data_IF_313764809352
#
_entry.id   IF_313764809352
#
_cell.length_a   1.000
_cell.length_b   1.000
_cell.length_c   1.000
_cell.angle_alpha   90.00
_cell.angle_beta   90.00
_cell.angle_gamma   90.00
#
_symmetry.space_group_name_H-M   'P 1'
#
loop_
_entity.id
_entity.type
_entity.pdbx_description
1 polymer ?
#
# COMPACT_ATOMS: atom_id res chain seq x y z
N UNK A 1 62.80 -63.95 4.05
CA UNK A 1 63.49 -63.07 3.18
C UNK A 1 62.34 -62.00 3.18
N UNK A 2 62.89 -60.80 4.01
CA UNK A 2 61.59 -59.47 4.34
C UNK A 2 61.47 -58.59 2.99
N UNK A 3 59.88 -58.59 3.00
CA UNK A 3 59.30 -57.89 1.93
C UNK A 3 60.12 -56.79 1.68
N UNK A 4 60.09 -55.95 0.31
CA UNK A 4 59.91 -54.27 0.32
C UNK A 4 59.03 -53.37 0.45
N UNK A 5 59.25 -53.23 1.61
CA UNK A 5 57.57 -52.28 1.28
C UNK A 5 57.90 -50.92 0.50
N UNK A 6 57.06 -50.99 -0.68
CA UNK A 6 56.74 -50.46 -1.75
C UNK A 6 56.90 -49.07 -1.33
N UNK A 7 56.55 -48.87 0.26
CA UNK A 7 56.60 -47.13 0.56
C UNK A 7 57.80 -46.60 0.14
N UNK A 8 58.99 -47.06 0.58
CA UNK A 8 60.63 -46.76 0.84
C UNK A 8 60.88 -46.29 -1.09
N UNK A 9 59.98 -46.32 -1.69
CA UNK A 9 60.12 -46.60 -3.09
C UNK A 9 59.80 -45.16 -3.86
N UNK A 10 59.08 -44.48 -2.87
CA UNK A 10 57.93 -43.00 -3.30
C UNK A 10 58.66 -42.31 -2.87
N UNK A 11 59.55 -42.34 -1.89
CA UNK A 11 59.76 -41.13 -1.10
C UNK A 11 61.46 -40.26 -1.57
N UNK A 12 62.01 -41.17 -2.57
CA UNK A 12 63.42 -41.03 -3.19
C UNK A 12 63.37 -40.27 -4.67
N UNK A 13 61.68 -40.41 -5.09
CA UNK A 13 61.45 -39.82 -6.60
C UNK A 13 61.19 -38.39 -6.72
N UNK A 14 60.57 -38.17 -5.74
CA UNK A 14 59.43 -36.40 -5.36
C UNK A 14 59.66 -35.81 -4.76
N UNK A 15 61.10 -34.84 -4.82
CA UNK A 15 61.73 -33.52 -5.01
C UNK A 15 60.84 -32.36 -5.19
N UNK A 16 60.68 -32.54 -6.58
CA UNK A 16 59.75 -32.08 -7.72
C UNK A 16 58.10 -31.76 -7.25
N UNK A 17 57.84 -32.68 -6.26
CA UNK A 17 56.24 -32.84 -6.10
C UNK A 17 55.99 -32.46 -5.08
N UNK A 18 57.28 -32.54 -3.86
CA UNK A 18 57.03 -31.52 -2.55
C UNK A 18 57.23 -30.16 -2.92
N UNK A 19 58.25 -29.54 -3.75
CA UNK A 19 57.73 -28.53 -4.13
C UNK A 19 56.87 -27.63 -4.60
N UNK A 20 55.60 -28.20 -5.48
CA UNK A 20 54.67 -27.90 -5.80
C UNK A 20 53.56 -27.76 -4.60
N UNK A 21 53.68 -28.60 -3.53
CA UNK A 21 52.61 -28.52 -2.45
C UNK A 21 53.40 -27.95 -1.47
N UNK A 22 54.60 -27.06 -2.05
CA UNK A 22 55.19 -26.45 -0.15
C UNK A 22 54.99 -24.73 -0.68
N UNK A 23 54.69 -24.96 -1.90
CA UNK A 23 54.49 -23.10 -2.31
C UNK A 23 53.64 -22.95 -3.06
N UNK A 24 52.63 -22.49 -2.96
CA UNK A 24 51.34 -22.36 -3.75
C UNK A 24 51.86 -21.16 -5.05
N UNK A 25 51.42 -21.60 -5.91
CA UNK A 25 52.11 -20.76 -7.27
C UNK A 25 51.99 -19.61 -7.71
N UNK A 26 52.88 -18.83 -7.93
CA UNK A 26 52.18 -17.11 -8.03
C UNK A 26 51.45 -16.80 -9.04
N UNK A 27 50.99 -18.02 -10.04
CA UNK A 27 50.24 -17.53 -11.20
C UNK A 27 48.59 -17.42 -10.23
N UNK A 28 48.41 -18.65 -9.85
CA UNK A 28 47.19 -19.00 -8.88
C UNK A 28 46.66 -17.73 -8.10
N UNK A 29 47.57 -16.87 -7.72
CA UNK A 29 47.03 -15.51 -6.99
C UNK A 29 47.35 -14.37 -7.72
N UNK A 30 47.87 -14.17 -8.59
CA UNK A 30 47.48 -13.28 -10.09
C UNK A 30 46.02 -13.65 -10.70
N UNK A 31 45.84 -15.06 -10.71
CA UNK A 31 44.38 -14.99 -11.29
C UNK A 31 43.40 -14.79 -10.72
N UNK A 32 43.59 -15.66 -9.07
CA UNK A 32 42.82 -15.14 -7.78
C UNK A 32 42.47 -13.67 -7.84
N UNK A 33 43.40 -12.46 -7.91
CA UNK A 33 42.93 -11.47 -7.84
C UNK A 33 42.30 -10.87 -8.93
N UNK A 34 42.76 -11.25 -9.89
CA UNK A 34 41.55 -10.87 -11.37
C UNK A 34 39.82 -11.07 -11.26
N UNK A 35 39.87 -12.34 -10.84
CA UNK A 35 38.45 -12.75 -10.59
C UNK A 35 37.98 -11.71 -9.36
N UNK A 36 38.91 -11.63 -8.55
CA UNK A 36 38.06 -11.21 -7.43
C UNK A 36 37.83 -9.28 -7.95
N UNK A 37 38.53 -9.13 -8.53
CA UNK A 37 38.20 -7.27 -9.08
C UNK A 37 36.84 -7.71 -10.06
N UNK A 38 36.86 -8.24 -10.76
CA UNK A 38 35.58 -8.58 -12.03
C UNK A 38 34.57 -8.55 -11.08
N UNK A 39 34.76 -9.83 -10.10
CA UNK A 39 33.25 -10.17 -8.91
C UNK A 39 32.78 -8.61 -8.63
N UNK A 40 34.15 -7.33 -7.84
CA UNK A 40 33.61 -6.27 -7.74
C UNK A 40 32.99 -5.69 -8.64
N UNK A 41 33.58 -5.29 -9.39
CA UNK A 41 32.86 -4.49 -10.45
C UNK A 41 31.70 -4.96 -11.41
N UNK A 42 31.59 -6.30 -11.31
CA UNK A 42 30.33 -6.97 -11.70
C UNK A 42 28.73 -6.72 -10.63
N UNK A 43 29.57 -6.92 -9.61
CA UNK A 43 28.38 -6.28 -8.10
C UNK A 43 28.29 -4.90 -8.21
N UNK A 44 29.36 -3.90 -8.62
CA UNK A 44 29.01 -2.11 -9.07
C UNK A 44 28.26 -2.33 -9.71
N UNK A 45 28.61 -2.40 -11.00
CA UNK A 45 27.72 -2.98 -12.34
C UNK A 45 26.27 -2.69 -12.19
N UNK A 46 25.88 -4.37 -11.32
CA UNK A 46 24.64 -4.09 -11.16
C UNK A 46 23.74 -3.64 -10.20
N UNK A 47 24.77 -2.99 -9.00
CA UNK A 47 23.97 -1.65 -8.14
C UNK A 47 23.41 -0.89 -9.17
N UNK A 48 24.46 -0.37 -9.78
CA UNK A 48 23.95 0.68 -10.96
C UNK A 48 22.78 0.82 -11.73
N UNK A 49 22.83 -0.50 -12.78
CA UNK A 49 22.12 -0.76 -13.43
C UNK A 49 20.03 -0.88 -12.87
N UNK A 50 20.50 -1.38 -11.46
CA UNK A 50 19.19 -1.82 -11.00
C UNK A 50 18.90 -0.55 -9.88
N UNK A 51 18.07 0.36 -10.63
CA UNK A 51 17.82 1.07 -10.19
C UNK A 51 16.14 0.93 -9.47
N UNK A 52 16.64 1.49 -7.83
CA UNK A 52 15.36 1.03 -7.00
C UNK A 52 14.01 2.15 -7.28
N UNK A 53 12.89 1.73 -7.73
CA UNK A 53 12.04 2.54 -7.84
C UNK A 53 11.38 3.84 -6.73
N UNK A 54 12.04 4.63 -6.56
CA UNK A 54 11.47 5.77 -5.25
C UNK A 54 9.73 6.11 -5.07
N UNK A 55 8.97 5.72 -6.38
CA UNK A 55 7.85 6.07 -6.15
C UNK A 55 6.81 4.27 -6.83
N UNK A 56 6.55 4.09 -6.28
CA UNK A 56 5.11 2.93 -6.44
C UNK A 56 3.52 3.46 -6.54
N UNK A 57 3.57 3.46 -7.91
CA UNK A 57 2.20 4.09 -8.31
C UNK A 57 1.08 3.12 -8.30
N UNK A 58 -0.14 3.68 -6.85
CA UNK A 58 -1.11 3.70 -6.23
C UNK A 58 -2.37 4.11 -7.02
N UNK A 59 -3.40 3.33 -7.02
CA UNK A 59 -4.82 3.82 -7.18
C UNK A 59 -5.31 4.14 -5.87
N UNK A 60 -6.10 5.59 -5.53
CA UNK A 60 -6.43 6.24 -4.60
C UNK A 60 -7.79 6.45 -4.89
N UNK A 61 -8.99 5.77 -4.30
CA UNK A 61 -10.20 6.40 -4.00
C UNK A 61 -10.41 7.81 -3.69
N UNK A 62 -10.95 8.81 -3.62
CA UNK A 62 -11.35 10.11 -3.53
C UNK A 62 -12.83 9.57 -2.34
N UNK A 63 -13.19 10.00 -1.41
CA UNK A 63 -14.42 9.57 -0.70
C UNK A 63 -14.82 10.71 0.07
N UNK A 64 -16.34 11.31 -0.09
CA UNK A 64 -16.69 12.43 1.06
C UNK A 64 -16.72 11.77 2.48
N UNK A 65 -16.04 12.35 3.80
CA UNK A 65 -15.99 12.51 4.96
C UNK A 65 -18.00 11.85 5.07
N UNK A 66 -18.43 12.83 4.53
CA UNK A 66 -19.69 12.60 4.94
C UNK A 66 -20.63 12.54 3.74
N UNK A 67 -20.99 11.18 3.07
CA UNK A 67 -22.05 10.55 2.05
C UNK A 67 -23.24 11.43 1.89
N UNK A 68 -23.60 11.65 0.82
CA UNK A 68 -25.01 12.13 0.61
C UNK A 68 -26.31 11.01 1.61
N UNK A 69 -27.23 11.43 2.49
CA UNK A 69 -28.29 10.79 2.71
C UNK A 69 -29.23 10.87 1.35
N UNK A 70 -29.81 9.71 1.53
CA UNK A 70 -31.45 9.94 0.89
C UNK A 70 -32.34 10.13 2.16
N UNK A 71 -32.94 11.61 2.02
CA UNK A 71 -34.24 11.67 3.25
C UNK A 71 -35.46 11.26 2.66
N UNK A 72 -35.51 10.22 2.97
CA UNK A 72 -37.07 9.33 2.81
C UNK A 72 -38.50 10.27 3.55
N UNK A 73 -40.19 10.09 3.28
CA UNK A 73 -40.52 10.02 4.00
C UNK A 73 -41.54 9.06 4.32
N UNK A 74 -41.37 9.06 6.12
CA UNK A 74 -42.28 8.00 6.64
C UNK A 74 -43.38 7.11 5.91
N UNK A 75 -44.70 8.03 5.47
CA UNK A 75 -45.47 7.86 4.70
C UNK A 75 -45.27 7.94 3.07
N UNK A 76 -46.21 7.21 2.29
CA UNK A 76 -46.33 7.33 0.62
C UNK A 76 -47.67 8.14 1.26
N UNK A 77 -47.48 9.22 0.62
CA UNK A 77 -48.67 10.08 0.50
C UNK A 77 -48.33 11.01 -0.95
N UNK A 78 -49.77 11.42 -1.66
CA UNK A 78 -49.56 12.47 -2.51
C UNK A 78 -49.11 14.20 -2.36
N UNK A 79 -48.24 14.33 -3.29
CA UNK A 79 -47.55 15.33 -3.07
C UNK A 79 -48.03 16.76 -2.92
N UNK A 80 -48.93 17.53 -2.12
CA UNK A 80 -49.41 18.81 -1.90
C UNK A 80 -48.32 19.78 -2.52
N UNK A 81 -47.65 19.87 -1.99
CA UNK A 81 -46.31 21.02 -2.11
C UNK A 81 -44.94 20.97 -2.22
N UNK A 82 -44.32 21.54 -2.91
CA UNK A 82 -42.19 21.40 -3.11
C UNK A 82 -41.96 22.79 -2.61
N UNK A 83 -41.18 23.63 -1.99
CA UNK A 83 -40.81 24.52 -1.10
C UNK A 83 -39.25 24.98 -1.87
N UNK A 84 -39.16 23.77 -2.10
CA UNK A 84 -36.91 23.97 -2.46
C UNK A 84 -37.32 23.73 -3.91
N UNK A 85 -36.02 23.85 -4.62
CA UNK A 85 -35.58 23.53 -6.10
C UNK A 85 -34.29 22.52 -5.92
N UNK A 86 -33.29 22.22 -6.91
CA UNK A 86 -33.08 21.26 -7.36
C UNK A 86 -31.60 22.40 -6.94
N UNK A 87 -30.97 21.15 -5.84
CA UNK A 87 -29.02 21.62 -5.81
C UNK A 87 -29.22 23.15 -4.81
N UNK A 88 -30.69 23.33 -3.98
CA UNK A 88 -31.06 24.31 -2.91
C UNK A 88 -30.27 23.87 -2.18
N UNK A 89 -29.89 24.60 -1.13
CA UNK A 89 -28.82 24.69 0.13
C UNK A 89 -30.31 25.26 1.02
N UNK A 90 -30.22 23.69 2.11
CA UNK A 90 -30.98 23.88 3.00
C UNK A 90 -30.44 23.81 4.83
N UNK A 91 -31.19 24.23 5.01
CA UNK A 91 -30.69 23.97 6.79
C UNK A 91 -31.34 22.90 7.88
N UNK A 92 -31.25 22.65 8.84
CA UNK A 92 -31.89 21.42 9.56
C UNK A 92 -32.91 22.40 9.93
N UNK A 93 -34.18 21.61 10.10
CA UNK A 93 -35.35 22.01 10.40
C UNK A 93 -36.06 22.86 8.91
N UNK A 94 -35.43 23.20 7.87
CA UNK A 94 -36.54 23.59 6.61
C UNK A 94 -37.34 22.64 6.08
N UNK A 95 -38.67 23.20 5.55
CA UNK A 95 -39.80 22.28 5.29
C UNK A 95 -39.54 22.33 3.66
N UNK A 96 -39.04 21.18 3.18
CA UNK A 96 -38.32 20.94 2.00
C UNK A 96 -39.81 20.67 1.31
N UNK A 97 -41.01 19.85 1.81
CA UNK A 97 -42.28 19.63 0.87
C UNK A 97 -43.17 19.52 1.68
N UNK A 98 -44.36 19.31 1.28
CA UNK A 98 -45.83 18.87 2.43
C UNK A 98 -46.61 17.66 1.66
N UNK A 99 -47.19 16.50 2.24
CA UNK A 99 -47.33 15.77 1.56
C UNK A 99 -49.11 15.82 2.08
N UNK A 100 -49.57 15.65 0.96
CA UNK A 100 -51.19 15.60 1.21
C UNK A 100 -52.15 14.94 2.47
N UNK A 101 -52.64 15.77 3.54
CA UNK A 101 -53.11 15.40 4.94
C UNK A 101 -54.31 15.56 4.94
N UNK A 102 -55.26 14.97 6.27
CA UNK A 102 -56.25 15.36 6.05
C UNK A 102 -56.19 17.25 7.20
N UNK A 103 -55.29 17.43 7.45
CA UNK A 103 -55.08 19.23 8.31
C UNK A 103 -54.47 19.71 7.26
N UNK A 104 -54.57 21.00 7.36
CA UNK A 104 -54.56 21.83 6.39
C UNK A 104 -52.92 22.69 7.45
N UNK A 105 -51.81 22.60 6.01
CA UNK A 105 -50.74 22.52 6.52
C UNK A 105 -50.71 24.00 7.93
N UNK A 106 -51.13 25.01 6.87
CA UNK A 106 -50.83 26.64 7.54
C UNK A 106 -51.71 26.31 9.14
N UNK A 107 -52.10 26.02 9.40
CA UNK A 107 -52.76 25.48 10.35
C UNK A 107 -52.45 24.79 11.46
N UNK A 108 -51.32 23.79 11.35
CA UNK A 108 -50.22 22.98 12.15
C UNK A 108 -49.21 23.93 11.77
N UNK A 109 -48.81 24.66 11.14
CA UNK A 109 -47.26 25.71 11.78
C UNK A 109 -47.87 27.03 12.68
N UNK A 110 -49.11 27.57 12.38
CA UNK A 110 -49.22 28.27 13.45
C UNK A 110 -49.44 27.65 15.53
N UNK A 111 -50.14 26.32 15.08
CA UNK A 111 -49.96 25.58 16.32
C UNK A 111 -49.05 25.19 16.86
N UNK A 112 -47.74 24.80 15.66
CA UNK A 112 -46.37 24.26 16.18
C UNK A 112 -45.85 25.67 17.15
N UNK A 113 -46.03 27.10 16.51
CA UNK A 113 -45.82 28.26 17.13
C UNK A 113 -46.08 28.67 18.50
N UNK A 114 -47.48 28.53 18.80
CA UNK A 114 -48.13 28.43 19.88
C UNK A 114 -47.81 27.46 20.99
N UNK A 115 -47.43 26.29 20.56
CA UNK A 115 -46.81 25.03 21.17
C UNK A 115 -45.23 25.60 22.27
N UNK A 116 -44.78 26.32 20.83
CA UNK A 116 -43.53 26.32 21.02
C UNK A 116 -42.82 27.68 21.83
N UNK A 117 -44.22 28.32 21.83
CA UNK A 117 -43.91 29.62 22.69
C UNK A 117 -44.20 28.84 24.19
N UNK A 118 -44.90 27.92 24.43
CA UNK A 118 -45.91 27.70 25.95
C UNK A 118 -44.78 26.69 26.84
N UNK A 119 -43.98 25.24 25.82
CA UNK A 119 -42.65 24.56 26.13
C UNK A 119 -41.43 25.06 26.11
N UNK A 120 -41.08 26.59 26.08
CA UNK A 120 -39.87 27.59 26.47
C UNK A 120 -40.23 28.78 27.54
N UNK A 121 -41.29 28.30 28.97
CA UNK A 121 -40.70 28.68 29.73
C UNK A 121 -40.66 27.11 31.16
#
# INVERSE_FOLDING_TARGET
MPEKDVLDNIELRSESVQDILTQPPHWMIRWGNTIFLIILIMILMMSYIIKYPEFVPAPIVVTSQNPPEKIEARSSSKIEKIFIRDHQKVKTGDILMVLQSAANYEDILKLKKIVDTIASN
#
